data_IF_516691166576
#
_entry.id   IF_516691166576
#
_cell.length_a   1.000
_cell.length_b   1.000
_cell.length_c   1.000
_cell.angle_alpha   90.00
_cell.angle_beta   90.00
_cell.angle_gamma   90.00
#
_symmetry.space_group_name_H-M   'P 1'
#
loop_
_entity.id
_entity.type
_entity.pdbx_description
1 polymer ?
#
# COMPACT_ATOMS: atom_id res chain seq x y z
N UNK A 1 -14.78 -3.11 0.78
CA UNK A 1 -14.09 -3.11 1.87
C UNK A 1 -12.81 -3.67 1.63
N UNK A 2 -12.05 -4.00 0.31
CA UNK A 2 -10.87 -3.93 -0.23
C UNK A 2 -10.06 -2.35 -0.46
N UNK A 3 -11.02 -1.93 -0.86
CA UNK A 3 -10.55 -0.38 -0.65
C UNK A 3 -10.11 0.40 0.74
N UNK A 4 -11.22 0.06 1.44
CA UNK A 4 -11.36 0.96 2.69
C UNK A 4 -10.22 -0.12 3.93
N UNK A 5 -9.95 -1.29 3.69
CA UNK A 5 -8.39 -1.52 4.13
C UNK A 5 -6.83 -0.45 3.38
N UNK A 6 -7.04 -0.63 2.04
CA UNK A 6 -5.80 0.20 1.22
C UNK A 6 -6.23 1.45 1.99
N UNK A 7 -6.96 2.37 1.83
CA UNK A 7 -7.09 3.51 2.29
C UNK A 7 -6.39 3.89 3.96
N UNK A 8 -6.72 2.74 5.18
CA UNK A 8 -6.07 2.37 6.26
C UNK A 8 -4.83 2.22 5.96
N UNK A 9 -4.38 1.66 5.07
CA UNK A 9 -2.66 0.96 4.98
C UNK A 9 -2.10 2.29 4.32
N UNK A 10 -2.41 3.24 3.56
CA UNK A 10 -1.62 4.16 2.90
C UNK A 10 -1.08 5.25 4.08
N UNK A 11 -2.38 5.54 5.43
CA UNK A 11 -1.94 6.13 6.64
C UNK A 11 -0.95 5.43 6.86
N UNK A 12 -1.20 4.49 7.50
CA UNK A 12 -0.01 3.77 7.78
C UNK A 12 1.28 3.94 7.48
N UNK A 13 1.42 3.52 5.69
CA UNK A 13 2.71 3.46 5.22
C UNK A 13 2.88 5.34 5.28
N UNK A 14 2.47 6.23 5.29
CA UNK A 14 2.27 7.55 5.11
C UNK A 14 3.34 8.21 6.43
N UNK A 15 3.19 7.38 7.21
CA UNK A 15 3.43 7.46 8.71
C UNK A 15 4.81 6.70 8.69
N UNK A 16 4.92 5.44 8.19
CA UNK A 16 6.01 4.70 8.64
C UNK A 16 7.10 4.75 7.27
N UNK A 17 7.02 6.28 6.02
CA UNK A 17 7.71 5.94 4.94
C UNK A 17 9.24 6.44 4.92
N UNK A 18 9.84 6.84 6.03
CA UNK A 18 10.93 6.85 6.56
C UNK A 18 11.69 5.84 7.65
N UNK A 19 10.96 4.71 7.49
CA UNK A 19 11.61 3.61 8.21
C UNK A 19 12.45 2.87 7.04
N UNK A 20 13.14 1.38 7.63
CA UNK A 20 13.67 0.79 6.95
C UNK A 20 13.17 -0.23 5.88
N UNK A 21 13.50 -0.24 4.93
CA UNK A 21 13.13 -1.37 3.94
C UNK A 21 12.22 -2.64 3.85
N UNK A 22 12.62 -2.96 4.74
CA UNK A 22 12.40 -3.85 5.56
C UNK A 22 11.10 -4.09 6.09
N UNK A 23 10.27 -3.30 6.73
CA UNK A 23 9.55 -2.56 7.17
C UNK A 23 8.53 -3.55 6.82
N UNK A 24 7.86 -4.47 7.27
CA UNK A 24 6.12 -5.41 6.64
C UNK A 24 4.55 -4.33 7.83
N UNK A 25 3.64 -3.80 6.78
CA UNK A 25 2.16 -2.90 7.53
C UNK A 25 1.32 -3.84 7.16
N UNK A 26 0.34 -4.12 8.23
CA UNK A 26 -0.48 -4.59 8.06
C UNK A 26 -1.82 -4.41 6.89
N UNK A 27 -2.28 -5.16 5.91
CA UNK A 27 -4.02 -4.78 6.07
C UNK A 27 -4.74 -5.98 6.75
N UNK A 28 -5.42 -4.42 7.51
CA UNK A 28 -6.61 -4.91 8.84
C UNK A 28 -6.95 -5.49 8.19
N UNK A 29 -7.67 -6.67 9.08
CA UNK A 29 -8.72 -7.84 8.65
C UNK A 29 -9.19 -7.95 10.53
N UNK A 30 -10.08 -9.02 10.41
CA UNK A 30 -10.56 -10.12 11.59
C UNK A 30 -9.43 -10.46 12.37
N UNK A 31 -8.36 -10.67 11.60
CA UNK A 31 -7.37 -11.92 12.28
C UNK A 31 -6.32 -11.44 11.96
N UNK A 32 -6.00 -10.02 11.94
CA UNK A 32 -4.73 -9.00 11.81
C UNK A 32 -3.98 -9.17 12.99
N UNK A 33 -2.43 -9.63 13.05
CA UNK A 33 -1.44 -10.12 13.96
C UNK A 33 -0.87 -8.87 14.07
N UNK A 34 -0.44 -7.88 15.06
CA UNK A 34 0.31 -6.82 15.06
C UNK A 34 1.82 -7.04 16.02
N UNK A 35 2.81 -7.73 15.16
CA UNK A 35 3.71 -8.88 16.34
C UNK A 35 4.80 -7.12 16.22
N UNK A 36 4.90 -5.87 15.50
CA UNK A 36 5.64 -4.90 15.74
C UNK A 36 5.05 -3.84 16.44
N UNK A 37 5.72 -3.60 17.48
CA UNK A 37 5.09 -2.64 18.69
C UNK A 37 4.88 -1.41 18.48
N UNK A 38 6.02 -0.53 17.95
CA UNK A 38 5.88 0.79 17.10
C UNK A 38 4.40 0.65 15.73
N UNK A 39 4.50 0.09 15.28
CA UNK A 39 3.26 -0.62 13.99
C UNK A 39 1.91 -0.79 14.78
N UNK A 40 1.53 -1.52 15.62
CA UNK A 40 0.67 -1.85 16.65
C UNK A 40 -0.24 -0.78 17.41
N UNK A 41 1.06 0.15 18.09
CA UNK A 41 0.35 1.36 18.35
C UNK A 41 -0.08 2.62 17.90
N UNK A 42 0.50 2.67 16.68
CA UNK A 42 -0.04 3.80 15.35
C UNK A 42 -1.52 2.94 14.78
N UNK A 43 -1.35 1.55 14.46
CA UNK A 43 -2.34 1.19 13.93
C UNK A 43 -3.63 1.27 15.01
N UNK A 44 -3.62 1.15 16.22
CA UNK A 44 -4.79 1.01 17.04
C UNK A 44 -5.28 2.60 17.18
N UNK A 45 -3.95 2.99 17.11
CA UNK A 45 -4.56 5.17 17.13
C UNK A 45 -5.36 5.17 16.07
N UNK A 46 -4.99 4.88 14.95
CA UNK A 46 -5.50 5.40 13.69
C UNK A 46 -6.82 4.51 13.74
N UNK A 47 -6.76 3.45 13.57
CA UNK A 47 -8.48 2.82 13.94
C UNK A 47 -9.39 3.64 14.94
N UNK A 48 -9.08 3.59 16.00
CA UNK A 48 -9.72 4.23 17.28
C UNK A 48 -10.52 5.84 16.89
N UNK A 49 -9.52 6.16 16.15
CA UNK A 49 -10.10 7.43 15.24
C UNK A 49 -10.81 6.99 14.24
N UNK A 50 -11.10 6.11 13.38
CA UNK A 50 -11.62 6.15 12.55
C UNK A 50 -12.69 5.40 13.16
N UNK A 51 -13.13 4.81 14.10
CA UNK A 51 -13.98 3.89 14.88
C UNK A 51 -14.50 3.16 14.12
N UNK A 52 -13.38 1.86 13.90
CA UNK A 52 -13.02 0.85 13.42
C UNK A 52 -12.18 0.29 14.24
N UNK A 53 -12.81 -1.75 14.78
CA UNK A 53 -12.23 -2.75 15.08
C UNK A 53 -11.98 -3.56 14.27
N UNK A 54 -11.26 -4.79 14.78
CA UNK A 54 -10.94 -5.83 13.74
C UNK A 54 -12.07 -6.88 13.50
N UNK A 55 -12.89 -6.37 14.34
CA UNK A 55 -14.83 -7.35 14.62
C UNK A 55 -15.22 -6.96 13.10
N UNK A 56 -15.23 -5.24 12.96
CA UNK A 56 -15.52 -5.02 11.82
C UNK A 56 -15.35 -5.54 10.06
N UNK A 57 -14.29 -5.78 10.24
CA UNK A 57 -14.21 -6.47 9.26
C UNK A 57 -14.87 -8.27 9.19
N UNK A 58 -15.24 -8.45 10.20
CA UNK A 58 -15.93 -10.21 10.57
C UNK A 58 -17.82 -9.63 9.70
N UNK A 59 -18.13 -9.80 8.52
CA UNK A 59 -19.36 -9.64 8.68
C UNK A 59 -20.07 -11.25 8.55
N UNK A 60 -20.85 -11.67 9.18
CA UNK A 60 -21.29 -13.31 9.74
C UNK A 60 -21.64 -13.61 8.95
N UNK A 61 -22.94 -12.39 7.85
CA UNK A 61 -24.09 -12.90 7.14
C UNK A 61 -23.27 -12.83 5.85
N UNK A 62 -22.26 -12.37 5.58
CA UNK A 62 -21.58 -12.43 4.20
C UNK A 62 -20.08 -12.92 4.33
N UNK A 63 -19.73 -14.02 5.02
CA UNK A 63 -18.75 -14.75 5.21
C UNK A 63 -17.43 -14.32 4.00
N UNK A 64 -17.74 -14.32 2.84
CA UNK A 64 -17.36 -14.24 1.29
C UNK A 64 -16.46 -12.44 1.60
N UNK A 65 -17.28 -11.94 2.31
CA UNK A 65 -17.15 -10.25 2.17
C UNK A 65 -16.02 -10.28 3.37
N UNK A 66 -15.93 -10.87 4.36
CA UNK A 66 -15.02 -11.24 5.52
C UNK A 66 -13.64 -10.70 4.93
N UNK A 67 -12.67 -9.89 5.57
CA UNK A 67 -11.36 -10.33 5.27
C UNK A 67 -10.24 -10.78 6.86
N UNK A 68 -9.66 -12.15 7.05
CA UNK A 68 -8.69 -11.91 7.91
C UNK A 68 -7.73 -10.75 7.98
N UNK A 69 -7.11 -10.46 6.99
CA UNK A 69 -5.80 -9.09 6.70
C UNK A 69 -5.04 -10.07 6.34
N UNK A 70 -3.75 -9.56 6.07
CA UNK A 70 -2.50 -10.14 5.31
C UNK A 70 -1.56 -8.62 5.77
N UNK A 71 -0.55 -9.02 5.49
CA UNK A 71 0.72 -8.27 5.62
C UNK A 71 1.19 -7.44 3.96
N UNK A 72 2.17 -6.09 4.01
CA UNK A 72 2.11 -6.03 2.74
C UNK A 72 3.45 -5.23 3.43
N UNK A 73 5.04 -5.13 2.19
CA UNK A 73 5.69 -4.61 2.49
C UNK A 73 5.46 -3.00 2.30
N UNK A 74 5.65 -2.04 2.87
CA UNK A 74 6.28 -0.75 2.73
C UNK A 74 7.03 -0.43 1.79
N UNK A 75 8.07 -0.74 1.27
CA UNK A 75 8.74 -1.13 0.29
C UNK A 75 8.80 -1.96 -0.72
N UNK A 76 8.83 -1.73 -1.97
CA UNK A 76 9.22 -2.65 -3.35
C UNK A 76 10.25 -2.48 -3.82
N UNK A 77 11.02 -3.55 -4.31
CA UNK A 77 12.05 -3.43 -4.87
C UNK A 77 11.90 -3.34 -6.26
N UNK A 78 12.20 -2.17 -7.09
CA UNK A 78 11.72 -2.09 -8.80
C UNK A 78 13.01 -2.81 -9.57
N UNK A 79 12.66 -3.46 -10.13
CA UNK A 79 13.49 -4.50 -10.92
C UNK A 79 13.28 -3.94 -12.78
N UNK A 80 15.12 -4.30 -12.97
CA UNK A 80 15.51 -3.99 -14.20
C UNK A 80 14.98 -2.42 -14.79
N UNK A 81 14.64 -1.51 -14.55
CA UNK A 81 14.75 -0.13 -14.38
C UNK A 81 15.44 0.59 -15.68
N UNK A 82 14.65 1.20 -16.82
CA UNK A 82 15.45 1.95 -17.66
C UNK A 82 14.77 3.29 -17.97
N UNK A 83 15.32 4.09 -18.34
CA UNK A 83 14.78 5.42 -18.87
C UNK A 83 15.16 6.04 -19.88
N UNK A 84 14.86 6.47 -20.86
CA UNK A 84 15.07 6.76 -22.07
C UNK A 84 15.72 8.11 -21.57
N UNK A 85 16.23 8.62 -23.09
CA UNK A 85 16.85 10.00 -23.01
C UNK A 85 15.44 11.01 -23.71
N UNK A 86 15.15 12.09 -23.21
CA UNK A 86 14.12 12.85 -23.40
C UNK A 86 14.50 13.62 -24.87
N UNK A 87 13.23 12.57 -25.57
CA UNK A 87 12.54 12.69 -26.91
C UNK A 87 11.81 13.67 -27.32
N UNK A 88 11.53 14.33 -28.56
CA UNK A 88 10.40 15.47 -28.82
C UNK A 88 8.90 14.76 -28.74
N UNK A 89 8.09 15.21 -28.08
CA UNK A 89 6.61 14.31 -27.88
C UNK A 89 5.91 14.88 -29.65
N UNK A 90 5.43 13.81 -30.38
CA UNK A 90 4.82 13.68 -31.19
C UNK A 90 3.25 14.39 -31.55
N UNK A 91 2.86 14.11 -30.09
CA UNK A 91 1.49 14.22 -30.30
C UNK A 91 1.53 15.44 -28.78
N UNK A 92 2.60 16.10 -27.98
CA UNK A 92 2.21 17.55 -27.13
C UNK A 92 3.76 18.20 -27.87
N UNK A 93 2.74 18.94 -28.29
CA UNK A 93 3.88 20.37 -29.83
C UNK A 93 4.61 21.20 -28.78
N UNK A 94 5.46 20.72 -28.70
CA UNK A 94 6.53 21.72 -28.07
C UNK A 94 7.21 21.58 -26.80
N UNK A 95 6.52 19.77 -26.81
CA UNK A 95 6.99 19.01 -25.04
C UNK A 95 7.99 17.75 -25.73
N UNK A 96 8.40 17.29 -24.24
CA UNK A 96 9.56 16.36 -24.38
C UNK A 96 8.22 14.51 -23.94
N UNK A 97 8.95 13.48 -24.11
CA UNK A 97 8.55 12.58 -23.77
C UNK A 97 9.89 11.76 -23.15
N UNK A 98 9.42 10.49 -22.32
CA UNK A 98 10.58 9.90 -21.66
C UNK A 98 9.91 8.51 -21.88
N UNK A 99 10.35 7.60 -21.94
CA UNK A 99 10.00 5.89 -21.92
C UNK A 99 10.79 5.70 -20.28
N UNK A 100 9.86 4.52 -19.38
CA UNK A 100 10.38 4.23 -18.72
C UNK A 100 10.22 2.72 -19.09
N UNK A 101 10.76 1.80 -18.87
CA UNK A 101 10.92 0.16 -18.31
C UNK A 101 10.97 -0.25 -17.25
N UNK A 102 10.64 -1.10 -16.91
CA UNK A 102 10.81 -1.66 -15.20
C UNK A 102 9.55 -2.52 -14.89
N UNK A 103 9.85 -3.70 -13.88
CA UNK A 103 9.19 -4.83 -13.47
C UNK A 103 8.81 -4.11 -12.09
N UNK A 104 7.29 -4.36 -11.45
CA UNK A 104 6.73 -4.14 -10.15
C UNK A 104 6.52 -5.68 -9.81
N UNK A 105 6.37 -5.48 -8.60
CA UNK A 105 5.72 -7.20 -8.01
C UNK A 105 4.16 -6.80 -8.01
N UNK A 106 3.92 -8.10 -7.62
CA UNK A 106 1.75 -7.79 -7.39
C UNK A 106 1.60 -6.97 -6.37
N UNK A 107 0.91 -6.27 -6.60
CA UNK A 107 -0.14 -5.34 -5.60
C UNK A 107 0.71 -3.82 -5.87
N UNK A 108 1.67 -3.78 -6.53
CA UNK A 108 2.18 -2.34 -6.84
C UNK A 108 1.58 -1.54 -7.89
N UNK A 109 1.72 -0.32 -7.79
CA UNK A 109 1.18 0.57 -8.92
C UNK A 109 1.84 1.21 -9.57
N UNK A 110 2.05 1.33 -10.69
CA UNK A 110 3.12 2.63 -11.92
C UNK A 110 2.48 3.76 -11.44
N UNK A 111 1.80 4.16 -11.08
CA UNK A 111 1.70 5.37 -10.37
C UNK A 111 2.69 6.15 -9.06
N UNK A 112 2.53 4.78 -8.35
CA UNK A 112 3.40 5.31 -6.91
C UNK A 112 5.15 4.87 -7.38
N UNK A 113 5.27 5.03 -8.43
CA UNK A 113 6.97 4.71 -8.78
C UNK A 113 7.73 6.05 -8.92
#
# INVERSE_FOLDING_TARGET
>A
MVSYQSYLWNIFAAHFKNHSTNLSIPLVGFDTQLVNEEVKAFVLQVMEREGVSFRDFLIRQLTNMSIAGTTRSLFMEVKNFDISVPEKDETAVGRKKVKLEFYLGKGSYATEL
#
